data_IF_241127276273
#
_entry.id   IF_241127276273
#
_cell.length_a   1.000
_cell.length_b   1.000
_cell.length_c   1.000
_cell.angle_alpha   90.00
_cell.angle_beta   90.00
_cell.angle_gamma   90.00
#
_symmetry.space_group_name_H-M   'P 1'
#
loop_
_entity.id
_entity.type
_entity.pdbx_description
1 polymer ?
#
# COMPACT_ATOMS: atom_id res chain seq x y z
N UNK A 1 55.23 -62.32 10.00
CA UNK A 1 56.18 -62.31 8.56
C UNK A 1 55.23 -62.84 7.81
N UNK A 2 54.51 -61.75 6.69
CA UNK A 2 55.52 -61.15 6.21
C UNK A 2 54.30 -59.91 5.41
N UNK A 3 54.23 -58.72 5.35
CA UNK A 3 54.75 -57.49 4.34
C UNK A 3 53.88 -57.53 3.31
N UNK A 4 53.11 -57.13 2.00
CA UNK A 4 53.67 -55.73 2.40
C UNK A 4 52.36 -55.07 1.40
N UNK A 5 51.76 -53.54 1.76
CA UNK A 5 52.00 -52.84 0.19
C UNK A 5 50.42 -52.78 -0.62
N UNK A 6 49.57 -52.26 -0.08
CA UNK A 6 48.55 -50.40 -0.69
C UNK A 6 48.25 -50.49 -2.26
N UNK A 7 47.06 -50.21 -2.88
CA UNK A 7 46.62 -49.37 -3.51
C UNK A 7 46.03 -48.91 -3.61
N UNK A 8 45.53 -47.23 -3.37
CA UNK A 8 44.34 -46.30 -3.65
C UNK A 8 43.94 -46.71 -4.96
N UNK A 9 42.19 -46.36 -5.00
CA UNK A 9 41.75 -45.40 -5.86
C UNK A 9 40.00 -46.00 -5.16
N UNK A 10 39.45 -43.83 -5.44
CA UNK A 10 38.18 -43.89 -5.71
C UNK A 10 37.25 -44.00 -4.98
N UNK A 11 36.25 -43.23 -4.85
CA UNK A 11 35.23 -42.80 -5.50
C UNK A 11 34.60 -41.66 -4.42
N UNK A 12 34.57 -40.58 -4.64
CA UNK A 12 33.85 -39.16 -3.70
C UNK A 12 32.86 -38.79 -5.08
N UNK A 13 31.62 -39.64 -5.32
CA UNK A 13 30.84 -38.85 -6.11
C UNK A 13 29.32 -39.89 -6.10
N UNK A 14 28.29 -39.22 -5.74
CA UNK A 14 27.78 -38.30 -6.19
C UNK A 14 26.81 -37.64 -5.69
N UNK A 15 26.74 -36.40 -4.98
CA UNK A 15 25.84 -35.73 -4.67
C UNK A 15 25.12 -34.94 -6.23
N UNK A 16 24.35 -35.62 -7.31
CA UNK A 16 23.96 -35.65 -8.05
C UNK A 16 22.33 -35.26 -7.83
N UNK A 17 22.01 -34.49 -7.04
CA UNK A 17 20.28 -33.69 -7.47
C UNK A 17 20.53 -32.82 -8.85
N UNK A 18 20.39 -33.68 -10.02
CA UNK A 18 19.98 -33.21 -11.32
C UNK A 18 18.99 -32.23 -11.19
N UNK A 19 18.43 -31.31 -10.23
CA UNK A 19 16.89 -30.50 -10.87
C UNK A 19 17.38 -30.41 -11.98
N UNK A 20 16.87 -30.96 -13.09
CA UNK A 20 16.60 -30.78 -14.41
C UNK A 20 16.24 -29.01 -14.69
N UNK A 21 16.70 -28.15 -14.52
CA UNK A 21 16.97 -26.92 -15.06
C UNK A 21 15.66 -26.68 -15.98
N UNK A 22 14.71 -26.46 -15.63
CA UNK A 22 13.69 -25.88 -17.00
C UNK A 22 13.95 -24.64 -16.78
N UNK A 23 14.92 -24.04 -16.58
CA UNK A 23 14.99 -22.68 -17.87
C UNK A 23 13.96 -22.57 -19.23
N UNK A 24 13.34 -22.09 -18.74
CA UNK A 24 12.16 -21.17 -20.06
C UNK A 24 13.27 -20.63 -21.25
N UNK A 25 13.59 -21.55 -22.00
CA UNK A 25 14.07 -21.38 -23.34
C UNK A 25 13.25 -20.62 -24.32
N UNK A 26 13.63 -19.00 -24.28
CA UNK A 26 12.06 -18.31 -25.08
C UNK A 26 13.01 -18.70 -26.72
N UNK A 27 11.68 -20.27 -27.22
CA UNK A 27 11.50 -20.37 -28.34
C UNK A 27 10.81 -19.21 -29.44
N UNK A 28 11.71 -17.88 -29.70
CA UNK A 28 10.97 -17.11 -30.27
C UNK A 28 12.21 -16.02 -30.25
N UNK A 29 11.85 -14.95 -31.28
CA UNK A 29 12.06 -13.34 -31.06
C UNK A 29 11.08 -12.50 -29.66
N UNK A 30 10.41 -13.16 -29.11
CA UNK A 30 9.55 -12.69 -28.16
C UNK A 30 9.99 -11.53 -27.76
N UNK A 31 10.07 -10.06 -28.00
CA UNK A 31 10.12 -8.89 -27.26
C UNK A 31 9.12 -8.76 -25.56
N UNK A 32 9.79 -8.98 -25.01
CA UNK A 32 8.76 -8.31 -23.66
C UNK A 32 7.55 -6.91 -24.20
N UNK A 33 6.17 -7.26 -24.45
CA UNK A 33 5.53 -6.06 -24.03
C UNK A 33 5.66 -5.28 -22.88
N UNK A 34 6.22 -4.58 -22.65
CA UNK A 34 6.54 -3.28 -21.97
C UNK A 34 5.82 -2.34 -21.81
N UNK A 35 4.23 -2.33 -22.85
CA UNK A 35 3.47 -0.95 -22.48
C UNK A 35 2.90 -1.05 -21.52
N UNK A 36 2.20 -0.21 -20.58
CA UNK A 36 1.26 -0.02 -19.66
C UNK A 36 0.08 0.14 -20.01
N UNK A 37 -0.65 -0.53 -19.26
CA UNK A 37 -2.05 -1.00 -19.78
C UNK A 37 -2.56 -0.58 -18.49
N UNK A 38 -3.81 0.49 -18.34
CA UNK A 38 -4.76 0.66 -17.75
C UNK A 38 -6.46 0.36 -17.76
N UNK A 39 -7.14 0.62 -16.85
CA UNK A 39 -8.37 0.47 -16.50
C UNK A 39 -8.20 -1.11 -16.11
N UNK A 40 -7.42 -1.68 -15.27
CA UNK A 40 -7.19 -2.90 -14.51
C UNK A 40 -8.48 -2.66 -13.26
N UNK A 41 -9.36 -3.69 -13.33
CA UNK A 41 -10.54 -4.05 -12.47
C UNK A 41 -9.79 -3.93 -10.71
N UNK A 42 -9.62 -2.60 -10.13
CA UNK A 42 -9.02 -2.93 -8.73
C UNK A 42 -10.22 -3.83 -7.67
N UNK A 43 -8.82 -4.90 -7.02
CA UNK A 43 -9.43 -5.29 -6.18
C UNK A 43 -9.53 -4.68 -4.37
N UNK A 44 -10.27 -4.42 -4.56
CA UNK A 44 -10.80 -3.17 -3.73
C UNK A 44 -10.36 -4.21 -1.77
N UNK A 45 -10.79 -5.30 -1.60
CA UNK A 45 -10.46 -6.46 -0.96
C UNK A 45 -8.57 -6.24 -0.26
N UNK A 46 -7.92 -6.41 -1.91
CA UNK A 46 -6.89 -6.22 -0.87
C UNK A 46 -6.53 -4.77 -1.14
N UNK A 47 -6.88 -3.71 -1.56
CA UNK A 47 -6.56 -2.32 -1.02
C UNK A 47 -6.31 -2.41 -0.08
N UNK A 48 -8.20 -2.55 0.93
CA UNK A 48 -7.96 -2.33 2.25
C UNK A 48 -7.27 -3.02 3.37
N UNK A 49 -6.65 -4.34 2.77
CA UNK A 49 -5.91 -5.77 3.33
C UNK A 49 -4.67 -4.84 3.22
N UNK A 50 -4.14 -4.09 2.86
CA UNK A 50 -2.75 -3.21 2.37
C UNK A 50 -2.55 -2.27 3.45
N UNK A 51 -3.80 -1.79 3.74
CA UNK A 51 -4.00 -0.09 4.48
C UNK A 51 -4.08 -0.91 5.70
N UNK A 52 -4.48 -1.81 6.33
CA UNK A 52 -4.88 -2.50 7.23
C UNK A 52 -3.42 -2.87 8.09
N UNK A 53 -2.93 -3.77 6.70
CA UNK A 53 -1.56 -4.43 7.54
C UNK A 53 -0.25 -3.08 7.37
N UNK A 54 -0.59 -1.85 6.85
CA UNK A 54 0.26 -1.21 6.49
C UNK A 54 0.06 -0.16 7.61
N UNK A 55 -1.53 0.25 8.49
CA UNK A 55 -1.62 1.59 9.23
C UNK A 55 -2.39 1.30 10.66
N UNK A 56 -2.59 -0.22 10.58
CA UNK A 56 -3.37 -0.81 12.21
C UNK A 56 -1.98 -1.51 12.54
N UNK A 57 -0.75 -1.39 12.03
CA UNK A 57 0.03 -1.58 12.97
C UNK A 57 0.38 -0.76 13.53
N UNK A 58 0.66 -1.38 15.38
CA UNK A 58 0.77 -0.76 16.55
C UNK A 58 2.05 -0.23 17.24
N UNK A 59 2.75 -1.11 16.62
CA UNK A 59 4.62 -0.30 16.64
C UNK A 59 4.40 1.07 16.11
N UNK A 60 3.45 1.21 14.74
CA UNK A 60 4.18 2.49 14.42
C UNK A 60 2.83 3.27 14.35
N UNK A 61 2.16 2.77 14.58
CA UNK A 61 0.66 4.07 14.87
C UNK A 61 -0.07 2.92 16.17
N UNK A 62 0.68 3.95 17.16
CA UNK A 62 0.26 2.99 18.35
C UNK A 62 -1.79 3.20 19.29
N UNK A 63 -2.07 4.41 18.22
CA UNK A 63 -3.57 4.90 18.21
C UNK A 63 -4.40 4.62 17.59
N UNK A 64 -4.31 3.53 16.29
CA UNK A 64 -5.04 3.37 15.18
C UNK A 64 -5.66 2.39 15.30
N UNK A 65 -7.02 2.13 15.27
CA UNK A 65 -8.10 1.23 15.85
C UNK A 65 -8.69 0.78 14.72
N UNK A 66 -9.36 1.59 13.51
CA UNK A 66 -9.83 1.05 12.72
C UNK A 66 -9.54 2.07 11.34
N UNK A 67 -9.65 1.46 9.95
CA UNK A 67 -9.75 1.75 8.90
C UNK A 67 -10.90 1.97 7.87
N UNK A 68 -11.66 2.82 7.96
CA UNK A 68 -13.39 2.01 7.06
C UNK A 68 -12.90 3.36 5.93
N UNK A 69 -13.30 2.51 4.21
CA UNK A 69 -13.74 4.00 3.18
C UNK A 69 -14.52 2.96 2.41
N UNK A 70 -15.11 4.46 1.84
CA UNK A 70 -15.80 3.89 0.95
C UNK A 70 -15.68 4.90 -0.42
N UNK A 71 -15.63 3.61 -1.72
CA UNK A 71 -14.94 4.00 -2.57
C UNK A 71 -16.19 4.43 -3.73
N UNK A 72 -16.73 5.62 -4.17
CA UNK A 72 -17.72 5.80 -5.20
C UNK A 72 -17.66 6.21 -6.83
N UNK A 73 -17.01 5.52 -7.21
CA UNK A 73 -16.35 5.61 -8.63
C UNK A 73 -16.97 5.96 -9.59
N UNK A 74 -18.88 5.95 -9.56
CA UNK A 74 -19.67 7.28 -10.43
C UNK A 74 -19.57 8.72 -10.16
N UNK A 75 -18.94 8.80 -9.04
CA UNK A 75 -19.37 10.21 -8.18
C UNK A 75 -18.09 10.78 -8.15
N UNK A 76 -17.17 9.88 -8.45
CA UNK A 76 -15.35 10.36 -8.18
C UNK A 76 -15.08 11.02 -7.09
N UNK A 77 -15.71 9.95 -5.80
CA UNK A 77 -15.71 10.78 -4.41
C UNK A 77 -15.19 9.46 -3.64
N UNK A 78 -14.55 9.81 -2.65
CA UNK A 78 -13.48 8.95 -1.15
C UNK A 78 -14.29 9.05 -0.18
N UNK A 79 -14.64 8.52 0.87
CA UNK A 79 -14.70 8.89 2.00
C UNK A 79 -14.42 7.79 2.69
N UNK A 80 -13.23 8.63 3.75
CA UNK A 80 -12.65 7.76 4.98
C UNK A 80 -12.72 8.02 6.48
N UNK A 81 -13.29 7.42 6.98
CA UNK A 81 -13.05 7.13 8.45
C UNK A 81 -11.88 6.32 9.23
N UNK A 82 -11.21 7.24 10.21
CA UNK A 82 -9.97 7.14 10.80
C UNK A 82 -10.35 7.04 12.12
N UNK A 83 -10.75 5.82 12.85
CA UNK A 83 -10.78 5.38 14.16
C UNK A 83 -9.30 5.22 14.47
N UNK A 84 -9.42 6.05 16.09
CA UNK A 84 -8.32 6.27 16.85
C UNK A 84 -8.43 5.80 18.23
N UNK A 85 -7.68 5.75 18.88
CA UNK A 85 -7.92 5.95 20.41
C UNK A 85 -7.90 7.58 20.81
N UNK A 86 -8.15 7.73 22.37
CA UNK A 86 -8.47 8.98 22.51
C UNK A 86 -7.61 9.78 22.75
N UNK A 87 -6.05 9.12 22.36
CA UNK A 87 -5.02 9.99 22.69
C UNK A 87 -3.70 10.38 21.75
N UNK A 88 -4.35 11.59 20.80
CA UNK A 88 -3.59 11.97 19.42
C UNK A 88 -3.74 13.49 19.39
N UNK A 89 -2.63 14.14 19.03
CA UNK A 89 -2.98 15.34 18.73
C UNK A 89 -3.25 15.65 17.21
N UNK A 90 -4.12 16.87 17.06
CA UNK A 90 -4.90 17.01 15.54
C UNK A 90 -3.31 16.71 14.61
N UNK A 91 -2.13 17.51 14.76
CA UNK A 91 -0.89 17.16 13.71
C UNK A 91 -1.38 15.67 13.91
N UNK A 92 -0.79 14.86 14.48
CA UNK A 92 -0.92 13.51 14.58
C UNK A 92 -1.49 13.17 13.50
N UNK A 93 -3.25 13.19 13.95
CA UNK A 93 -4.17 12.94 13.32
C UNK A 93 -4.12 13.48 11.90
N UNK A 94 -3.92 14.40 11.22
CA UNK A 94 -3.18 14.91 10.20
C UNK A 94 -1.83 14.23 9.41
N UNK A 95 -1.06 14.22 10.00
CA UNK A 95 0.16 13.30 9.50
C UNK A 95 -0.48 11.49 9.10
N UNK A 96 -1.22 10.95 10.14
CA UNK A 96 -1.90 9.66 10.09
C UNK A 96 -2.76 10.12 8.54
N UNK A 97 -3.82 10.48 8.56
CA UNK A 97 -4.86 10.52 7.28
C UNK A 97 -4.09 10.81 6.11
N UNK A 98 -2.75 12.06 6.29
CA UNK A 98 -2.42 12.31 4.78
C UNK A 98 -1.45 10.63 4.58
N UNK A 99 -0.45 10.12 5.16
CA UNK A 99 -0.45 8.89 4.85
C UNK A 99 -1.10 7.72 4.45
N UNK A 100 -2.29 7.50 5.13
CA UNK A 100 -3.63 6.66 4.43
C UNK A 100 -3.93 6.96 3.20
N UNK A 101 -4.71 8.51 2.72
CA UNK A 101 -4.46 8.70 1.78
C UNK A 101 -3.35 8.27 0.40
N UNK A 102 -2.09 8.42 0.86
CA UNK A 102 -0.90 8.34 0.44
C UNK A 102 -1.19 6.42 0.09
N UNK A 103 -1.03 6.05 1.00
CA UNK A 103 -1.20 4.34 1.19
C UNK A 103 -2.22 3.83 0.13
N UNK A 104 -3.96 4.60 0.32
CA UNK A 104 -4.79 3.79 -0.79
C UNK A 104 -4.45 3.94 -2.58
N UNK A 105 -3.32 5.38 -2.63
CA UNK A 105 -3.05 5.57 -3.76
C UNK A 105 -2.13 4.69 -4.60
N UNK A 106 -1.45 4.28 -3.20
CA UNK A 106 0.10 3.39 -3.93
C UNK A 106 -0.42 1.93 -3.49
N UNK A 107 -1.88 1.50 -2.62
CA UNK A 107 -1.98 0.32 -3.75
C UNK A 107 -3.01 -0.08 -4.56
N UNK A 108 -3.54 1.23 -5.29
CA UNK A 108 -4.38 1.18 -6.91
C UNK A 108 -3.29 1.30 -7.66
N UNK A 109 -2.07 1.81 -7.32
CA UNK A 109 -0.84 2.16 -8.31
C UNK A 109 -0.19 0.69 -8.55
N UNK A 110 -0.36 -0.03 -7.29
CA UNK A 110 0.32 -1.63 -7.69
C UNK A 110 -0.37 -2.21 -8.42
N UNK A 111 -1.66 -2.37 -8.20
CA UNK A 111 -2.77 -3.22 -9.55
C UNK A 111 -2.87 -2.67 -10.86
N UNK A 112 -2.81 -1.13 -10.75
CA UNK A 112 -3.49 -0.41 -12.20
C UNK A 112 -1.93 0.86 -11.97
N UNK A 113 -0.77 -0.13 -12.75
CA UNK A 113 0.22 1.19 -13.01
C UNK A 113 0.11 1.71 -14.26
N UNK A 114 -1.14 1.98 -14.80
CA UNK A 114 -1.34 3.67 -15.33
C UNK A 114 -1.77 5.18 -14.05
N UNK A 115 -2.15 4.64 -12.65
CA UNK A 115 -2.11 5.53 -12.13
C UNK A 115 -0.34 5.76 -11.29
N UNK A 116 -0.30 7.03 -11.39
CA UNK A 116 1.13 7.25 -10.61
C UNK A 116 0.92 7.23 -8.92
N UNK A 117 1.87 6.55 -8.28
CA UNK A 117 1.99 6.37 -7.14
C UNK A 117 2.18 7.78 -6.57
N UNK A 118 1.93 8.04 -4.96
CA UNK A 118 2.05 9.26 -4.24
C UNK A 118 3.62 9.62 -3.92
N UNK A 119 3.78 11.05 -3.94
CA UNK A 119 5.26 11.45 -3.62
C UNK A 119 5.23 12.40 -2.26
N UNK A 120 6.28 13.01 -1.87
CA UNK A 120 6.70 14.56 -0.60
C UNK A 120 5.35 15.09 -1.19
N UNK A 121 4.88 15.70 -2.46
CA UNK A 121 4.01 16.65 -2.83
C UNK A 121 2.66 16.15 -3.69
N UNK A 122 2.55 15.04 -3.48
CA UNK A 122 1.85 14.24 -4.44
C UNK A 122 0.76 13.68 -3.38
N UNK A 123 -0.77 12.64 -3.81
CA UNK A 123 -1.28 11.90 -3.34
C UNK A 123 -1.06 10.80 -4.15
N UNK A 124 -1.08 11.02 -5.78
CA UNK A 124 -1.22 9.93 -6.73
C UNK A 124 -2.31 10.11 -7.42
N UNK A 125 -2.12 9.49 -8.78
CA UNK A 125 -3.60 9.91 -9.62
C UNK A 125 -4.87 9.74 -8.71
N UNK A 126 -4.78 8.15 -8.21
CA UNK A 126 -6.21 8.00 -8.10
C UNK A 126 -6.86 8.80 -7.15
N UNK A 127 -6.02 8.89 -6.01
CA UNK A 127 -6.66 10.22 -5.05
C UNK A 127 -6.57 11.61 -5.18
N UNK A 128 -5.91 12.12 -6.30
CA UNK A 128 -5.96 13.66 -6.85
C UNK A 128 -7.12 13.46 -8.14
N UNK A 129 -7.73 12.40 -8.39
CA UNK A 129 -9.06 12.56 -9.56
C UNK A 129 -10.27 11.95 -8.71
N UNK A 130 -10.30 12.37 -7.25
CA UNK A 130 -11.68 12.36 -6.69
C UNK A 130 -11.67 13.24 -5.54
N UNK A 131 -12.97 13.68 -5.15
CA UNK A 131 -13.26 14.57 -4.09
C UNK A 131 -13.25 13.75 -3.07
N UNK A 132 -12.37 13.57 -1.78
CA UNK A 132 -11.95 12.92 -0.89
C UNK A 132 -12.66 13.82 0.38
N UNK A 133 -13.68 12.93 1.25
CA UNK A 133 -13.80 13.24 2.89
C UNK A 133 -12.87 12.11 3.82
N UNK A 134 -12.47 13.03 4.59
CA UNK A 134 -11.57 12.12 5.59
C UNK A 134 -12.31 12.58 7.20
N UNK A 135 -12.39 11.87 8.02
CA UNK A 135 -12.52 11.96 9.47
C UNK A 135 -11.75 11.31 10.43
N UNK A 136 -11.37 12.14 10.99
CA UNK A 136 -10.21 11.35 12.00
C UNK A 136 -11.26 11.16 13.60
N UNK A 137 -11.28 10.63 14.46
CA UNK A 137 -12.24 10.89 15.95
C UNK A 137 -12.00 9.62 16.97
N UNK A 138 -12.05 9.68 17.52
CA UNK A 138 -12.10 8.21 18.67
C UNK A 138 -13.33 7.48 18.63
N UNK A 139 -12.76 6.03 18.60
CA UNK A 139 -13.33 5.08 18.24
C UNK A 139 -14.83 4.85 19.01
N UNK A 140 -14.64 5.33 20.24
CA UNK A 140 -15.98 5.01 21.08
C UNK A 140 -16.73 6.15 21.20
N UNK A 141 -16.47 7.71 20.26
CA UNK A 141 -17.46 8.46 20.03
C UNK A 141 -17.65 9.35 18.78
N UNK A 142 -17.09 8.67 17.88
CA UNK A 142 -17.13 8.79 16.75
C UNK A 142 -18.51 9.26 15.67
N UNK A 143 -19.67 9.11 16.81
CA UNK A 143 -20.75 9.67 16.32
C UNK A 143 -21.14 10.65 17.03
N UNK A 144 -20.13 11.21 17.92
CA UNK A 144 -20.62 13.04 18.35
C UNK A 144 -20.01 13.92 17.42
N UNK A 145 -19.84 14.90 17.14
CA UNK A 145 -19.31 15.70 16.23
C UNK A 145 -17.97 16.65 16.82
N UNK A 146 -18.98 16.47 18.02
CA UNK A 146 -17.77 17.46 19.35
C UNK A 146 -16.72 16.81 19.56
N UNK A 147 -16.07 15.53 19.47
CA UNK A 147 -15.41 14.86 20.10
C UNK A 147 -14.33 14.11 18.64
N UNK A 148 -14.97 14.66 17.45
CA UNK A 148 -14.06 14.68 16.43
C UNK A 148 -12.81 15.39 16.33
N UNK A 149 -11.47 14.39 15.94
CA UNK A 149 -10.34 15.35 16.40
C UNK A 149 -9.94 16.21 14.54
N UNK A 150 -10.10 15.62 13.71
CA UNK A 150 -10.12 16.23 11.97
C UNK A 150 -11.27 15.82 11.54
N UNK A 151 -11.24 16.75 10.53
CA UNK A 151 -12.16 16.98 9.49
C UNK A 151 -11.54 17.37 8.37
N UNK A 152 -11.61 17.14 7.09
CA UNK A 152 -11.06 17.84 5.95
C UNK A 152 -12.05 17.32 4.93
N UNK A 153 -12.04 18.13 4.00
CA UNK A 153 -12.59 17.84 2.13
C UNK A 153 -11.40 18.37 1.36
N UNK A 154 -10.81 17.74 0.31
CA UNK A 154 -9.56 17.90 -0.62
C UNK A 154 -10.84 18.01 -1.58
N UNK A 155 -10.18 18.64 -3.01
CA UNK A 155 -11.00 18.29 -3.93
C UNK A 155 -10.24 18.15 -5.05
N UNK A 156 -11.15 17.47 -5.64
CA UNK A 156 -10.34 16.73 -6.88
C UNK A 156 -10.05 17.76 -7.66
N UNK A 157 -8.54 17.81 -8.28
CA UNK A 157 -7.62 18.44 -9.26
C UNK A 157 -7.10 19.62 -8.18
N UNK A 158 -7.44 19.77 -6.98
CA UNK A 158 -6.84 20.45 -5.99
C UNK A 158 -5.02 20.23 -5.64
N UNK A 159 -4.25 21.50 -5.65
CA UNK A 159 -3.04 21.14 -4.97
C UNK A 159 -3.06 20.56 -3.76
N UNK A 160 -1.65 20.15 -3.73
CA UNK A 160 -1.66 19.55 -2.74
C UNK A 160 -1.00 19.92 -1.74
N UNK A 161 -1.81 19.09 -0.35
CA UNK A 161 -1.64 19.69 0.93
C UNK A 161 -1.83 18.69 1.92
N UNK A 162 -1.10 18.62 3.02
CA UNK A 162 -1.69 17.47 4.03
C UNK A 162 -3.01 17.83 4.41
N UNK A 163 -3.37 16.60 4.91
CA UNK A 163 -5.12 16.43 5.67
C UNK A 163 -4.78 17.49 6.42
N UNK A 164 -5.90 18.39 6.48
CA UNK A 164 -6.12 19.42 7.84
C UNK A 164 -5.10 20.67 7.53
N UNK A 165 -4.21 20.30 6.69
CA UNK A 165 -3.84 21.61 6.35
C UNK A 165 -4.77 23.00 5.84
N UNK A 166 -4.79 24.34 5.49
CA UNK A 166 -5.74 24.71 4.72
C UNK A 166 -4.99 25.23 2.82
N UNK A 167 -5.55 24.96 2.00
CA UNK A 167 -5.22 25.01 1.01
C UNK A 167 -4.24 26.37 0.29
N UNK A 168 -3.13 26.27 -0.45
CA UNK A 168 -2.24 27.48 -1.01
C UNK A 168 -3.34 28.28 -1.43
N UNK A 169 -3.04 29.78 -1.13
CA UNK A 169 -3.93 30.60 -1.71
C UNK A 169 -3.39 31.15 -2.99
#
# INVERSE_FOLDING_TARGET
MKKIIITLLSCTLLLCGCTQSNIVASEGNRVPDTEIRGGIEIEWGQVWDDLDAQFLDKELYPFSESINGNIMDEENKIDLVLLVNEEITKEQASEYATAVLKGLNDSVATQDFSFNPSDEEFYGDFVSNNDVSVLVAPALSFEDPSTHILEDTIKADEEYRPVGMPAAE
#
